data_IF_856838049646
#
_entry.id   IF_856838049646
#
_cell.length_a   1.000
_cell.length_b   1.000
_cell.length_c   1.000
_cell.angle_alpha   90.00
_cell.angle_beta   90.00
_cell.angle_gamma   90.00
#
_symmetry.space_group_name_H-M   'P 1'
#
loop_
_entity.id
_entity.type
_entity.pdbx_description
1 polymer ?
#
# COMPACT_ATOMS: atom_id res chain seq x y z
N UNK A 1 -4.21 -15.00 40.09
CA UNK A 1 -4.90 -15.56 38.99
C UNK A 1 -4.02 -14.60 37.80
N UNK A 2 -3.31 -15.34 37.06
CA UNK A 2 -2.58 -14.59 35.78
C UNK A 2 -3.78 -14.58 34.85
N UNK A 3 -3.41 -13.14 33.97
CA UNK A 3 -4.12 -12.39 33.30
C UNK A 3 -4.00 -13.23 31.34
N UNK A 4 -5.23 -13.52 31.16
CA UNK A 4 -5.16 -13.85 29.52
C UNK A 4 -4.18 -13.42 28.64
N UNK A 5 -3.74 -13.58 27.51
CA UNK A 5 -2.79 -13.16 26.72
C UNK A 5 -4.02 -12.32 25.84
N UNK A 6 -5.19 -12.32 25.93
CA UNK A 6 -5.84 -11.05 24.76
C UNK A 6 -5.99 -10.21 25.90
N UNK A 7 -6.38 -10.51 27.37
CA UNK A 7 -6.82 -9.33 28.08
C UNK A 7 -5.16 -8.35 28.43
N UNK A 8 -4.32 -9.18 28.23
CA UNK A 8 -3.10 -7.69 28.19
C UNK A 8 -2.93 -6.85 26.67
N UNK A 9 -3.33 -7.50 26.34
CA UNK A 9 -3.41 -7.36 24.44
C UNK A 9 -4.39 -6.29 23.94
N UNK A 10 -5.84 -6.63 24.55
CA UNK A 10 -7.12 -5.81 24.45
C UNK A 10 -6.74 -4.52 25.12
N UNK A 11 -5.93 -4.24 26.86
CA UNK A 11 -5.50 -3.41 27.78
C UNK A 11 -4.51 -2.87 26.99
N UNK A 12 -3.75 -3.14 26.26
CA UNK A 12 -2.40 -2.37 26.03
C UNK A 12 -2.62 -1.23 24.35
N UNK A 13 -4.42 -1.98 23.50
CA UNK A 13 -5.05 -0.98 22.88
C UNK A 13 -5.80 -0.33 22.97
N UNK A 14 -6.42 -0.66 24.52
CA UNK A 14 -7.37 0.63 25.03
C UNK A 14 -6.71 2.29 25.08
N UNK A 15 -5.04 1.66 25.68
CA UNK A 15 -4.24 2.35 26.41
C UNK A 15 -3.71 3.43 25.48
N UNK A 16 -3.50 2.75 24.28
CA UNK A 16 -2.84 3.39 23.47
C UNK A 16 -4.27 4.70 22.39
N UNK A 17 -5.11 4.60 22.39
CA UNK A 17 -6.22 5.11 22.17
C UNK A 17 -6.73 5.89 22.99
N UNK A 18 -6.64 6.06 24.19
CA UNK A 18 -7.13 6.76 25.50
C UNK A 18 -5.55 7.93 25.81
N UNK A 19 -4.44 7.73 25.43
CA UNK A 19 -3.21 8.62 25.38
C UNK A 19 -2.33 8.00 23.76
N UNK A 20 -3.05 8.74 22.92
CA UNK A 20 -2.69 8.71 21.53
C UNK A 20 -1.02 9.25 21.94
N UNK A 21 -0.22 8.81 21.37
CA UNK A 21 1.55 8.73 21.62
C UNK A 21 1.76 10.57 21.42
N UNK A 22 1.82 11.22 22.09
CA UNK A 22 2.48 12.43 21.57
C UNK A 22 3.76 12.36 20.79
N UNK A 23 3.69 12.86 19.58
CA UNK A 23 4.16 12.77 18.56
C UNK A 23 5.61 12.93 19.00
N UNK A 24 6.47 11.89 18.50
CA UNK A 24 7.89 11.47 18.97
C UNK A 24 8.24 13.53 18.65
N UNK A 25 8.73 14.16 19.85
CA UNK A 25 9.76 15.25 19.40
C UNK A 25 10.45 14.77 18.05
N UNK A 26 10.72 15.41 17.29
CA UNK A 26 11.43 15.14 16.06
C UNK A 26 13.37 14.83 15.87
N UNK A 27 13.15 15.30 16.95
CA UNK A 27 15.35 14.53 18.12
C UNK A 27 15.17 13.08 17.81
N UNK A 28 14.46 11.91 18.52
CA UNK A 28 14.30 10.53 18.83
C UNK A 28 14.06 10.29 17.07
N UNK A 29 13.13 10.23 16.59
CA UNK A 29 13.15 9.71 15.37
C UNK A 29 14.23 9.20 14.24
N UNK A 30 15.30 9.98 14.76
CA UNK A 30 16.36 9.58 13.82
C UNK A 30 17.34 8.80 14.12
N UNK A 31 17.03 8.41 15.34
CA UNK A 31 17.98 7.11 15.65
C UNK A 31 17.28 5.37 15.83
N UNK A 32 16.19 4.94 15.43
CA UNK A 32 15.52 3.82 15.16
C UNK A 32 15.20 3.55 13.31
N UNK A 33 15.20 4.49 12.97
CA UNK A 33 14.72 4.03 11.39
C UNK A 33 16.56 3.74 10.85
N UNK A 34 16.09 2.42 10.71
CA UNK A 34 17.53 0.97 9.70
C UNK A 34 17.96 1.36 8.81
N UNK A 35 18.75 2.79 8.69
CA UNK A 35 19.52 2.03 7.84
C UNK A 35 20.00 0.77 7.87
N UNK A 36 19.85 0.09 6.32
CA UNK A 36 20.68 -1.26 6.26
C UNK A 36 21.90 -0.49 6.47
N UNK A 37 22.89 -0.34 7.75
CA UNK A 37 24.03 -0.76 7.82
C UNK A 37 25.09 -0.97 6.79
N UNK A 38 25.30 -0.09 5.84
CA UNK A 38 26.52 0.18 5.04
C UNK A 38 27.61 -0.45 5.61
N UNK A 39 27.95 -1.94 5.84
CA UNK A 39 29.01 -2.48 6.67
C UNK A 39 29.87 -2.30 6.19
N UNK A 40 30.62 -1.13 6.67
CA UNK A 40 32.11 -0.92 6.59
C UNK A 40 33.02 -1.53 5.23
N UNK A 41 33.51 -0.10 4.55
CA UNK A 41 34.25 -0.33 2.72
C UNK A 41 35.49 -1.34 4.21
N UNK A 42 35.53 -2.15 3.69
CA UNK A 42 36.57 -3.38 3.20
C UNK A 42 37.59 -2.87 1.71
N UNK A 43 38.86 -2.61 1.85
CA UNK A 43 39.55 -2.34 1.02
C UNK A 43 39.23 -3.10 -0.30
N UNK A 44 38.89 -2.56 -1.48
CA UNK A 44 38.68 -3.26 -2.80
C UNK A 44 39.63 -4.67 -2.89
N UNK A 45 38.48 -5.50 -3.10
CA UNK A 45 39.01 -6.61 -3.83
C UNK A 45 39.19 -6.06 -4.72
N UNK A 46 40.73 -6.25 -5.79
CA UNK A 46 40.52 -5.96 -6.96
C UNK A 46 39.77 -7.22 -7.91
N UNK A 47 38.77 -5.89 -8.82
CA UNK A 47 37.81 -7.25 -9.12
C UNK A 47 38.77 -8.22 -10.06
N UNK A 48 38.46 -9.37 -9.30
CA UNK A 48 39.13 -10.28 -10.64
C UNK A 48 38.61 -9.50 -12.21
N UNK A 49 39.08 -9.66 -13.43
CA UNK A 49 38.63 -9.93 -14.82
C UNK A 49 37.93 -10.82 -15.16
N UNK A 50 36.51 -10.83 -14.16
CA UNK A 50 35.44 -11.48 -14.82
C UNK A 50 35.06 -10.30 -15.98
N UNK A 51 34.98 -10.69 -17.58
CA UNK A 51 34.67 -9.82 -18.26
C UNK A 51 33.32 -9.46 -18.25
N UNK A 52 32.59 -8.80 -17.18
CA UNK A 52 31.72 -8.12 -17.47
C UNK A 52 31.00 -7.13 -18.44
N UNK A 53 29.93 -7.54 -19.30
CA UNK A 53 30.26 -6.68 -20.22
C UNK A 53 29.52 -4.87 -19.05
N UNK A 54 29.70 -3.54 -20.25
CA UNK A 54 29.17 -2.44 -19.66
C UNK A 54 28.15 -2.51 -19.37
N UNK A 55 27.84 -1.91 -18.04
CA UNK A 55 25.73 -1.37 -17.67
C UNK A 55 25.08 -1.32 -18.19
N UNK A 56 25.89 -0.01 -19.08
CA UNK A 56 25.06 0.49 -20.14
C UNK A 56 24.48 -0.11 -21.65
N UNK A 57 25.62 -1.20 -21.48
CA UNK A 57 24.79 -2.15 -22.89
C UNK A 57 23.60 -3.10 -22.42
N UNK A 58 23.48 -3.36 -21.58
CA UNK A 58 22.25 -4.37 -20.81
C UNK A 58 21.07 -3.68 -21.04
N UNK A 59 20.20 -5.09 -22.00
CA UNK A 59 18.47 -4.45 -22.04
C UNK A 59 17.60 -5.58 -21.37
N UNK A 60 16.43 -5.37 -21.43
CA UNK A 60 15.95 -5.93 -20.33
C UNK A 60 15.94 -7.38 -20.35
N UNK A 61 16.21 -8.76 -21.35
CA UNK A 61 16.19 -9.32 -21.80
C UNK A 61 17.80 -10.01 -21.67
N UNK A 62 19.07 -9.23 -20.96
CA UNK A 62 20.10 -9.22 -20.71
C UNK A 62 20.43 -10.39 -19.47
N UNK A 63 21.47 -11.02 -19.39
CA UNK A 63 21.73 -11.84 -18.29
C UNK A 63 22.37 -11.25 -16.93
N UNK A 64 21.58 -10.47 -15.96
CA UNK A 64 22.28 -9.96 -14.70
C UNK A 64 22.38 -10.48 -13.46
N UNK A 65 22.09 -11.96 -14.11
CA UNK A 65 22.86 -13.01 -13.02
C UNK A 65 24.74 -12.98 -12.76
N UNK A 66 25.37 -12.58 -13.27
CA UNK A 66 26.65 -11.85 -13.92
C UNK A 66 27.02 -11.60 -12.94
N UNK A 67 26.28 -10.54 -12.70
CA UNK A 67 26.64 -8.87 -11.74
C UNK A 67 26.37 -9.62 -10.14
N UNK A 68 25.59 -10.83 -9.97
CA UNK A 68 25.58 -11.09 -8.70
C UNK A 68 26.05 -12.08 -7.71
N UNK A 69 27.30 -12.13 -8.64
CA UNK A 69 27.99 -13.36 -8.05
C UNK A 69 28.85 -12.61 -7.12
N UNK A 70 30.16 -13.74 -5.92
CA UNK A 70 30.57 -13.50 -5.13
C UNK A 70 32.12 -12.44 -5.63
N UNK A 71 32.25 -11.59 -4.98
CA UNK A 71 33.34 -10.91 -5.41
C UNK A 71 33.22 -9.55 -6.56
N UNK A 72 32.13 -9.36 -6.77
CA UNK A 72 31.49 -7.91 -7.52
C UNK A 72 31.22 -6.43 -6.58
N UNK A 73 31.54 -5.38 -6.79
CA UNK A 73 31.67 -4.44 -5.92
C UNK A 73 29.95 -4.45 -5.81
N UNK A 74 29.68 -3.59 -4.83
CA UNK A 74 28.41 -3.32 -4.11
C UNK A 74 27.50 -2.45 -5.00
N UNK A 75 28.52 -1.66 -5.61
CA UNK A 75 28.25 -0.37 -6.48
C UNK A 75 27.96 -0.87 -7.92
N UNK A 76 28.77 -1.68 -8.38
CA UNK A 76 28.26 -2.07 -9.89
C UNK A 76 27.37 -2.86 -9.73
N UNK A 77 27.13 -4.22 -8.63
CA UNK A 77 25.80 -4.72 -8.16
C UNK A 77 24.61 -3.39 -8.62
N UNK A 78 24.39 -2.53 -7.71
CA UNK A 78 23.09 -1.95 -7.44
C UNK A 78 23.05 -0.81 -9.32
N UNK A 79 24.17 -0.91 -9.39
CA UNK A 79 23.69 0.12 -11.02
C UNK A 79 23.58 -0.95 -12.44
N UNK A 80 23.87 -2.20 -12.10
CA UNK A 80 23.16 -3.16 -13.08
C UNK A 80 21.66 -3.42 -12.32
N UNK A 81 21.25 -3.27 -11.43
CA UNK A 81 19.72 -3.72 -11.15
C UNK A 81 18.74 -2.38 -11.36
N UNK A 82 19.89 -0.76 -11.23
CA UNK A 82 18.80 -0.04 -11.50
C UNK A 82 19.05 -0.15 -12.68
N UNK A 83 19.48 -0.73 -13.94
CA UNK A 83 19.31 -0.42 -15.12
C UNK A 83 18.20 -1.76 -15.37
N UNK A 84 18.31 -2.68 -14.85
CA UNK A 84 17.24 -4.08 -14.91
C UNK A 84 15.95 -3.03 -14.35
N UNK A 85 15.25 -2.34 -13.62
CA UNK A 85 14.51 -1.74 -13.13
C UNK A 85 14.09 -0.83 -14.18
N UNK A 86 14.83 0.00 -15.09
CA UNK A 86 14.82 1.16 -16.08
C UNK A 86 14.46 0.33 -17.29
N UNK A 87 15.30 -0.79 -17.63
CA UNK A 87 14.64 -1.05 -19.43
C UNK A 87 13.65 -2.14 -19.04
N UNK A 88 13.25 -2.74 -17.98
CA UNK A 88 11.80 -3.97 -17.92
C UNK A 88 10.55 -2.67 -17.42
N UNK A 89 9.57 -2.61 -18.77
CA UNK A 89 8.49 -2.40 -18.36
C UNK A 89 7.63 -3.28 -17.45
N UNK A 90 7.87 -4.73 -17.53
CA UNK A 90 7.25 -5.42 -16.87
C UNK A 90 7.41 -5.77 -15.57
N UNK A 91 8.52 -5.12 -14.97
CA UNK A 91 8.49 -5.41 -13.65
C UNK A 91 8.22 -3.73 -12.99
N UNK A 92 7.50 -3.14 -13.32
CA UNK A 92 6.68 -2.23 -13.30
C UNK A 92 5.86 -1.90 -13.60
N UNK A 93 4.73 -3.03 -14.24
CA UNK A 93 3.65 -2.86 -13.96
C UNK A 93 2.87 -3.52 -12.68
N UNK A 94 1.93 -3.10 -12.80
CA UNK A 94 1.00 -3.47 -11.36
C UNK A 94 -0.06 -5.14 -11.60
N UNK A 95 0.50 -5.83 -11.18
CA UNK A 95 -0.13 -6.81 -11.26
C UNK A 95 -1.28 -7.57 -11.37
N UNK A 96 -2.33 -8.31 -12.10
CA UNK A 96 -3.94 -8.22 -12.47
C UNK A 96 -4.19 -8.92 -11.08
N UNK A 97 -4.01 -9.61 -10.53
CA UNK A 97 -4.37 -9.96 -8.89
C UNK A 97 -3.66 -9.27 -8.04
N UNK A 98 -3.22 -8.29 -7.87
CA UNK A 98 -3.05 -6.95 -6.65
C UNK A 98 -4.27 -6.82 -6.70
N UNK A 99 -5.20 -6.92 -5.90
CA UNK A 99 -6.49 -6.27 -5.78
C UNK A 99 -6.34 -4.68 -4.66
N UNK A 100 -5.16 -4.99 -4.35
CA UNK A 100 -4.98 -3.93 -3.37
C UNK A 100 -3.75 -2.40 -3.91
N UNK A 101 -4.19 -2.60 -5.08
CA UNK A 101 -3.76 -1.24 -5.98
C UNK A 101 -4.82 -0.55 -6.58
N UNK A 102 -5.65 -0.57 -6.42
CA UNK A 102 -6.93 0.71 -6.81
C UNK A 102 -7.25 1.31 -5.10
N UNK A 103 -7.89 2.45 -5.60
CA UNK A 103 -7.95 3.40 -4.14
C UNK A 103 -9.44 3.33 -4.11
N UNK A 104 -9.18 2.66 -2.54
CA UNK A 104 -10.46 2.37 -2.19
C UNK A 104 -10.89 3.33 -1.87
N UNK A 105 -10.65 4.86 -1.19
CA UNK A 105 -11.03 6.54 -1.00
C UNK A 105 -12.03 6.45 -1.97
N UNK A 106 -11.77 6.49 -3.45
CA UNK A 106 -12.37 6.80 -4.47
C UNK A 106 -13.81 6.80 -3.84
N UNK A 107 -14.77 8.20 -4.12
CA UNK A 107 -15.71 8.15 -4.33
C UNK A 107 -16.89 7.28 -5.19
N UNK A 108 -16.27 6.89 -5.83
CA UNK A 108 -16.57 6.12 -7.42
C UNK A 108 -17.04 4.80 -6.67
N UNK A 109 -16.49 3.86 -5.58
CA UNK A 109 -16.50 3.38 -4.96
C UNK A 109 -17.75 3.76 -3.64
N UNK A 110 -17.66 4.39 -2.99
CA UNK A 110 -19.09 4.76 -2.26
C UNK A 110 -20.17 5.32 -2.76
N UNK A 111 -19.98 5.56 -3.74
CA UNK A 111 -21.93 5.87 -4.65
C UNK A 111 -22.28 4.16 -4.79
N UNK A 112 -22.20 3.02 -4.58
CA UNK A 112 -22.34 2.11 -5.28
C UNK A 112 -22.59 1.33 -4.65
N UNK A 113 -22.64 0.63 -3.06
CA UNK A 113 -23.28 0.27 -2.37
C UNK A 113 -23.76 0.57 -1.38
N UNK A 114 -25.63 1.32 -1.69
CA UNK A 114 -26.44 1.25 -0.39
C UNK A 114 -26.97 -0.53 -0.20
N UNK A 115 -26.79 -0.73 0.85
CA UNK A 115 -27.21 -2.02 1.06
C UNK A 115 -28.38 -2.15 1.74
N UNK A 116 -29.18 -2.61 1.30
CA UNK A 116 -30.78 -3.04 1.72
C UNK A 116 -31.06 -2.98 3.16
N UNK A 117 -30.04 -3.30 3.89
CA UNK A 117 -29.96 -3.73 5.67
C UNK A 117 -30.52 -2.43 6.19
N UNK A 118 -31.13 -2.71 7.24
CA UNK A 118 -31.66 -1.65 7.93
C UNK A 118 -31.42 -2.19 9.61
N UNK A 119 -30.60 -1.29 10.37
CA UNK A 119 -30.09 -1.61 11.56
C UNK A 119 -32.02 -1.71 12.33
N UNK A 120 -31.78 -2.55 12.90
CA UNK A 120 -33.19 -3.23 13.73
C UNK A 120 -34.11 -3.93 12.36
N UNK A 121 -34.22 -3.31 11.27
CA UNK A 121 -35.60 -4.01 10.83
C UNK A 121 -34.92 -5.21 9.61
N UNK A 122 -33.46 -5.48 9.59
CA UNK A 122 -32.75 -6.72 8.54
C UNK A 122 -32.73 -6.34 7.20
N UNK A 123 -32.75 -7.26 6.43
CA UNK A 123 -32.78 -6.72 5.10
C UNK A 123 -33.89 -6.73 4.82
N UNK A 124 -34.50 -5.43 3.99
CA UNK A 124 -35.39 -4.56 3.42
C UNK A 124 -36.00 -5.76 2.23
N UNK A 125 -37.15 -6.14 2.03
CA UNK A 125 -37.37 -6.80 1.03
C UNK A 125 -37.80 -5.59 -0.45
N UNK A 126 -37.54 -6.87 -1.39
CA UNK A 126 -37.61 -5.86 -2.89
C UNK A 126 -38.71 -4.76 -2.97
N UNK A 127 -39.70 -4.79 -2.41
CA UNK A 127 -41.25 -4.09 -2.32
C UNK A 127 -41.41 -2.94 -1.25
N UNK A 128 -40.49 -3.03 -0.29
CA UNK A 128 -40.38 -2.27 0.43
C UNK A 128 -39.26 -0.96 0.06
N UNK A 129 -38.03 -1.39 -0.51
CA UNK A 129 -36.88 -0.85 -1.44
C UNK A 129 -37.66 0.33 -2.40
N UNK A 130 -38.90 -0.50 -3.52
CA UNK A 130 -39.57 0.30 -4.47
C UNK A 130 -40.48 1.05 -4.07
N UNK A 131 -40.72 1.03 -2.65
CA UNK A 131 -41.77 1.69 -2.01
C UNK A 131 -40.71 3.22 -1.64
N UNK A 132 -39.75 3.00 -0.75
CA UNK A 132 -38.47 3.89 -0.41
C UNK A 132 -38.21 4.99 -1.49
N UNK A 133 -37.86 4.47 -2.71
CA UNK A 133 -37.70 4.98 -4.05
C UNK A 133 -38.20 5.92 -4.63
N UNK A 134 -39.91 5.60 -4.23
CA UNK A 134 -40.86 5.91 -5.43
C UNK A 134 -41.00 7.95 -4.31
N UNK A 135 -41.18 7.40 -3.05
CA UNK A 135 -41.13 8.14 -2.22
C UNK A 135 -40.17 9.35 -1.76
N UNK A 136 -38.58 8.41 -1.73
CA UNK A 136 -37.78 9.56 -2.96
C UNK A 136 -37.91 10.46 -3.38
N UNK A 137 -38.28 10.09 -5.21
CA UNK A 137 -38.30 10.57 -6.27
C UNK A 137 -39.52 11.70 -6.27
N UNK A 138 -40.93 11.39 -5.07
CA UNK A 138 -41.94 11.94 -5.00
C UNK A 138 -41.08 13.05 -4.37
N UNK A 139 -40.66 13.01 -3.12
CA UNK A 139 -39.85 14.08 -2.04
C UNK A 139 -38.83 15.18 -3.14
N UNK A 140 -37.95 13.85 -4.35
CA UNK A 140 -37.40 15.10 -4.66
C UNK A 140 -38.15 15.90 -6.18
N UNK A 141 -39.20 15.34 -6.48
CA UNK A 141 -40.07 16.39 -7.57
C UNK A 141 -41.13 17.25 -6.59
N UNK A 142 -41.01 17.19 -5.44
CA UNK A 142 -41.71 18.25 -4.78
C UNK A 142 -41.06 18.95 -4.56
N UNK A 143 -39.86 18.83 -4.29
CA UNK A 143 -38.71 19.94 -3.50
C UNK A 143 -38.21 20.89 -4.79
N UNK A 144 -38.45 20.22 -6.38
CA UNK A 144 -38.21 20.78 -7.42
C UNK A 144 -38.81 21.77 -7.53
N UNK A 145 -40.79 21.74 -7.46
CA UNK A 145 -41.85 22.27 -7.45
C UNK A 145 -41.85 23.58 -6.88
N UNK A 146 -41.14 23.62 -5.01
CA UNK A 146 -40.58 24.76 -4.64
C UNK A 146 -40.23 25.56 -4.61
N UNK A 147 -38.73 24.94 -5.49
CA UNK A 147 -37.72 26.09 -6.18
C UNK A 147 -38.11 26.94 -7.11
N UNK A 148 -38.80 26.29 -7.44
CA UNK A 148 -39.57 26.78 -8.94
C UNK A 148 -40.93 28.56 -9.22
N UNK A 149 -41.23 28.50 -7.60
CA UNK A 149 -42.69 29.31 -7.49
C UNK A 149 -41.53 30.41 -6.33
#
# INVERSE_FOLDING_TARGET
>A
MSESVLGRWSRRKLAAKADPPSAPSEEEVVATAGEPACSERSPAAEPQPMELPPVESLEADSDYSVFMKPGVPAELRQQALTRLWATNPGLMQPEVMDLHVGDYTSPVVAEVVKTAWRLGKGVLDAAELAAEEEERRQATAAKRLDDDA
#
